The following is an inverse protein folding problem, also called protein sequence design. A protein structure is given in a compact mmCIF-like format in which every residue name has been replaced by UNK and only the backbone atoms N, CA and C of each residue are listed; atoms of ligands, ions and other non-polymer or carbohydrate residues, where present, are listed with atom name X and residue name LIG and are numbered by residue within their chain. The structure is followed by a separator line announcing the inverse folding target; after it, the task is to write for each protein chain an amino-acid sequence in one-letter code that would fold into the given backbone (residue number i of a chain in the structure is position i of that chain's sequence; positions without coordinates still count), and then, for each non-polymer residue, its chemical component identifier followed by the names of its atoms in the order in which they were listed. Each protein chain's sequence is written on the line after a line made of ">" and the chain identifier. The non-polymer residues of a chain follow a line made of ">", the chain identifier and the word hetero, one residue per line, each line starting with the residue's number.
data_IF_489449267063
#
_entry.id   IF_489449267063
#
_cell.length_a   1.000
_cell.length_b   1.000
_cell.length_c   1.000
_cell.angle_alpha   90.00
_cell.angle_beta   90.00
_cell.angle_gamma   90.00
#
_symmetry.space_group_name_H-M   'P 1'
#
loop_
_entity.id
_entity.type
_entity.pdbx_description
1 polymer ?
#
# COMPACT_ATOMS: atom_id res chain seq x y z
N UNK A 1 63.17 -19.83 16.14
CA UNK A 1 61.56 -19.81 15.59
C UNK A 1 60.59 -19.13 17.23
N UNK A 2 60.34 -17.77 16.40
CA UNK A 2 59.53 -17.23 17.32
C UNK A 2 58.77 -16.34 16.61
N UNK A 3 59.16 -15.73 15.45
CA UNK A 3 57.89 -14.82 14.51
C UNK A 3 56.64 -15.36 14.29
N UNK A 4 56.73 -16.86 13.88
CA UNK A 4 55.07 -17.17 12.87
C UNK A 4 54.04 -17.67 14.69
N UNK A 5 54.14 -17.38 15.27
CA UNK A 5 52.61 -17.22 16.78
C UNK A 5 51.92 -16.34 16.53
N UNK A 6 52.90 -15.01 16.44
CA UNK A 6 52.09 -13.51 16.70
C UNK A 6 51.29 -13.18 15.65
N UNK A 7 51.61 -13.31 14.09
CA UNK A 7 50.98 -13.48 13.08
C UNK A 7 49.42 -14.59 13.29
N UNK A 8 49.64 -15.24 13.56
CA UNK A 8 47.61 -16.54 13.82
C UNK A 8 47.26 -15.64 14.66
N UNK A 9 47.70 -14.68 15.67
CA UNK A 9 47.17 -14.54 16.95
C UNK A 9 46.37 -13.23 16.01
N UNK A 10 47.05 -12.27 15.69
CA UNK A 10 46.58 -10.79 14.60
C UNK A 10 45.87 -11.35 13.98
N UNK A 11 45.32 -12.49 13.25
CA UNK A 11 44.51 -12.67 12.18
C UNK A 11 43.30 -13.17 13.02
N UNK A 12 43.03 -13.58 14.33
CA UNK A 12 41.78 -13.88 14.99
C UNK A 12 40.92 -13.16 15.30
N UNK A 13 42.23 -12.27 15.89
CA UNK A 13 41.60 -11.08 16.62
C UNK A 13 40.81 -9.81 15.60
N UNK A 14 41.04 -10.07 13.88
CA UNK A 14 40.15 -9.26 13.28
C UNK A 14 39.03 -9.57 12.43
N UNK A 15 38.88 -10.96 12.64
CA UNK A 15 37.90 -12.05 12.31
C UNK A 15 37.07 -11.91 13.51
N UNK A 16 36.65 -11.37 14.38
CA UNK A 16 36.01 -11.06 15.67
C UNK A 16 35.14 -10.03 16.01
N UNK A 17 35.99 -8.99 14.98
CA UNK A 17 35.57 -7.31 14.90
C UNK A 17 34.88 -6.87 14.18
N UNK A 18 34.60 -7.80 12.96
CA UNK A 18 34.05 -7.88 12.18
C UNK A 18 32.31 -9.25 11.72
N UNK A 19 32.09 -9.23 12.97
CA UNK A 19 30.59 -9.33 12.95
C UNK A 19 29.67 -9.56 14.40
N UNK A 20 30.21 -8.09 14.74
CA UNK A 20 29.51 -7.60 15.89
C UNK A 20 28.39 -6.30 15.51
N UNK A 21 28.34 -5.67 14.30
CA UNK A 21 27.55 -4.97 13.36
C UNK A 21 26.87 -5.11 12.59
N UNK A 22 25.25 -4.81 13.36
CA UNK A 22 24.02 -4.92 12.20
C UNK A 22 23.12 -5.94 12.70
N UNK A 23 22.40 -5.71 14.30
CA UNK A 23 20.84 -5.77 14.34
C UNK A 23 20.71 -5.44 15.47
N UNK A 24 20.48 -4.29 15.18
CA UNK A 24 19.94 -2.94 16.08
C UNK A 24 18.15 -2.67 14.87
N UNK A 25 17.87 -3.80 15.69
CA UNK A 25 16.25 -3.63 15.23
C UNK A 25 15.46 -2.44 15.94
N UNK A 26 15.58 -1.54 15.30
CA UNK A 26 14.89 -0.03 15.59
C UNK A 26 14.07 -0.06 14.74
N UNK A 27 12.22 -0.08 15.49
CA UNK A 27 11.24 0.11 14.97
C UNK A 27 11.64 1.51 14.02
N UNK A 28 11.07 1.29 13.32
CA UNK A 28 11.15 2.61 12.05
C UNK A 28 10.65 4.19 13.13
N UNK A 29 11.76 5.12 12.56
CA UNK A 29 11.27 5.99 13.40
C UNK A 29 10.01 6.91 12.76
N UNK A 30 8.93 6.70 13.70
CA UNK A 30 7.73 7.83 13.36
C UNK A 30 7.99 8.88 12.42
N UNK A 31 7.38 9.49 11.54
CA UNK A 31 7.92 11.13 11.64
C UNK A 31 6.84 11.58 12.51
N UNK A 32 7.83 12.83 13.52
CA UNK A 32 7.67 13.18 14.89
C UNK A 32 6.50 14.27 14.83
N UNK A 33 6.09 14.63 13.53
CA UNK A 33 5.10 15.78 13.00
C UNK A 33 4.62 15.72 12.02
N UNK A 34 3.40 15.94 11.52
CA UNK A 34 3.06 16.10 10.28
C UNK A 34 3.50 17.28 10.01
N UNK A 35 3.67 17.81 8.49
CA UNK A 35 4.01 18.79 7.64
C UNK A 35 3.01 19.42 7.06
N UNK A 36 1.75 19.27 7.19
CA UNK A 36 0.49 19.30 7.11
C UNK A 36 -0.20 18.42 6.71
N UNK A 37 -2.00 18.68 5.87
CA UNK A 37 -2.44 17.68 5.33
C UNK A 37 -1.84 16.10 4.59
N UNK A 38 -0.77 17.05 3.77
CA UNK A 38 0.55 16.26 2.75
C UNK A 38 1.55 16.00 4.11
N UNK A 39 2.11 15.14 3.99
CA UNK A 39 3.62 14.92 4.60
C UNK A 39 4.31 13.91 3.65
N UNK A 40 4.84 14.60 2.72
CA UNK A 40 5.76 13.86 1.57
C UNK A 40 6.77 13.77 1.98
N UNK A 41 6.92 12.53 2.90
CA UNK A 41 8.92 12.50 3.67
C UNK A 41 9.64 11.23 2.25
N UNK A 42 8.72 10.90 0.86
CA UNK A 42 9.56 9.99 0.10
C UNK A 42 9.88 10.94 -0.90
N UNK A 43 9.60 12.29 -0.94
CA UNK A 43 9.45 13.14 -2.40
C UNK A 43 9.26 12.87 -3.28
N UNK A 44 7.49 11.92 -3.70
CA UNK A 44 7.21 11.25 -4.90
C UNK A 44 5.87 12.04 -5.28
N UNK A 45 5.64 13.60 -4.48
CA UNK A 45 4.50 14.05 -5.33
C UNK A 45 5.38 15.55 -5.19
N UNK A 46 4.95 15.93 -6.32
CA UNK A 46 5.74 17.40 -7.37
C UNK A 46 4.66 18.33 -6.44
N UNK A 47 5.24 19.46 -6.17
CA UNK A 47 4.47 20.63 -5.51
C UNK A 47 3.05 21.21 -5.92
N UNK A 48 3.00 21.17 -7.28
CA UNK A 48 1.86 20.92 -7.67
C UNK A 48 0.81 20.39 -7.35
N UNK A 49 0.73 19.49 -7.69
CA UNK A 49 0.08 18.23 -7.13
C UNK A 49 -0.14 17.93 -5.70
N UNK A 50 0.60 17.97 -4.75
CA UNK A 50 0.71 18.22 -3.32
C UNK A 50 -0.23 19.45 -2.79
N UNK A 51 -0.09 20.73 -3.99
CA UNK A 51 -1.40 21.92 -3.62
C UNK A 51 -2.56 21.70 -3.89
N UNK A 52 -2.88 20.83 -4.86
CA UNK A 52 -4.37 20.48 -5.60
C UNK A 52 -4.46 19.19 -4.64
N UNK A 53 -4.27 18.85 -4.17
CA UNK A 53 -4.37 17.70 -3.49
C UNK A 53 -4.76 17.93 -2.06
N UNK A 54 -4.04 18.77 -1.30
CA UNK A 54 -4.45 19.64 -0.26
C UNK A 54 -5.36 20.77 0.01
N UNK A 55 -5.40 21.07 -1.05
CA UNK A 55 -6.61 22.13 -1.57
C UNK A 55 -8.23 21.35 -1.80
N UNK A 56 -8.07 20.08 -1.80
CA UNK A 56 -9.29 19.06 -2.36
C UNK A 56 -9.73 18.62 -0.63
N UNK A 57 -8.67 18.24 -0.02
CA UNK A 57 -9.29 17.95 1.31
C UNK A 57 -8.88 18.89 2.27
N UNK A 58 -8.78 19.99 3.01
CA UNK A 58 -9.04 20.91 2.91
C UNK A 58 -10.48 21.38 2.98
N UNK A 59 -10.89 21.35 1.27
CA UNK A 59 -12.46 21.54 0.62
C UNK A 59 -13.23 20.73 1.50
N UNK A 60 -12.69 19.65 1.54
CA UNK A 60 -13.67 18.00 2.60
C UNK A 60 -13.92 18.13 3.56
N UNK A 61 -12.69 18.79 4.46
CA UNK A 61 -12.75 18.71 6.09
C UNK A 61 -13.61 20.10 6.23
N UNK A 62 -13.99 21.14 5.58
CA UNK A 62 -14.59 22.88 5.37
C UNK A 62 -15.91 22.22 5.82
N UNK A 63 -16.29 21.32 4.41
CA UNK A 63 -18.09 21.28 3.82
C UNK A 63 -18.50 19.57 4.70
N UNK A 64 -17.53 19.13 5.02
CA UNK A 64 -18.05 17.49 6.07
C UNK A 64 -17.31 17.66 7.51
N UNK A 65 -16.29 18.18 7.76
CA UNK A 65 -15.85 18.14 9.23
C UNK A 65 -14.65 16.79 8.80
N UNK A 66 -15.07 15.96 7.88
CA UNK A 66 -13.82 14.99 7.86
C UNK A 66 -12.54 15.75 7.66
N UNK A 67 -11.77 14.48 8.05
CA UNK A 67 -10.15 15.07 7.89
C UNK A 67 -9.44 13.78 7.12
N UNK A 68 -8.65 14.61 5.73
CA UNK A 68 -7.98 13.22 5.31
C UNK A 68 -7.02 13.82 5.48
N UNK A 69 -5.24 12.78 5.71
CA UNK A 69 -4.33 13.39 5.63
C UNK A 69 -3.69 11.89 4.69
N UNK A 70 -2.36 12.72 4.40
CA UNK A 70 -1.54 12.02 3.34
C UNK A 70 -0.66 11.81 4.06
N UNK A 71 0.50 10.86 3.88
CA UNK A 71 2.15 10.53 4.68
C UNK A 71 3.04 9.54 3.41
N UNK A 72 3.55 10.11 3.03
CA UNK A 72 4.52 8.98 2.17
C UNK A 72 5.96 8.63 3.06
N UNK A 73 6.47 7.16 3.12
CA UNK A 73 7.99 7.52 3.61
C UNK A 73 8.53 6.26 2.58
N UNK A 74 9.91 6.92 2.61
CA UNK A 74 10.82 5.94 1.83
C UNK A 74 10.47 4.61 2.19
N UNK A 75 10.49 4.25 3.79
CA UNK A 75 10.78 2.97 4.17
C UNK A 75 9.66 2.54 5.38
N UNK A 76 9.02 1.48 5.49
CA UNK A 76 8.31 1.11 7.05
C UNK A 76 9.45 0.35 7.75
N UNK A 77 10.62 0.30 7.28
CA UNK A 77 11.85 -0.52 8.08
C UNK A 77 11.38 -1.92 8.43
N UNK A 78 11.43 -1.94 9.89
CA UNK A 78 11.15 -3.30 10.31
C UNK A 78 9.87 -3.74 10.62
N UNK A 79 8.93 -2.90 10.24
CA UNK A 79 7.51 -2.87 10.56
C UNK A 79 6.83 -3.19 9.25
N UNK A 80 5.24 -3.16 9.60
CA UNK A 80 3.99 -3.36 8.22
C UNK A 80 3.50 -1.81 8.04
N UNK A 81 3.21 -1.86 7.37
CA UNK A 81 1.57 -0.50 6.63
C UNK A 81 0.78 -0.41 7.60
N UNK A 82 0.36 -1.14 8.50
CA UNK A 82 -0.81 -1.34 8.75
C UNK A 82 -0.33 -0.99 10.42
N UNK A 83 0.66 -1.50 11.25
CA UNK A 83 0.84 -1.16 12.40
C UNK A 83 1.43 0.10 12.55
N UNK A 84 2.15 0.73 11.40
CA UNK A 84 2.48 2.29 11.28
C UNK A 84 1.40 3.50 11.09
N UNK A 85 0.56 3.16 10.07
CA UNK A 85 -0.73 3.87 9.69
C UNK A 85 -1.72 3.71 11.32
N UNK A 86 -1.53 3.09 11.84
CA UNK A 86 -2.49 2.67 13.20
C UNK A 86 -1.65 3.79 14.40
N UNK A 87 -0.69 4.15 14.27
CA UNK A 87 0.37 4.45 15.05
C UNK A 87 0.27 6.04 14.50
N UNK A 88 0.32 6.45 13.71
CA UNK A 88 0.68 7.47 13.13
C UNK A 88 -0.74 8.16 13.24
N UNK A 89 -1.91 7.51 13.06
CA UNK A 89 -3.17 8.12 12.95
C UNK A 89 -3.39 8.38 14.42
N UNK A 90 -3.15 7.48 15.61
CA UNK A 90 -3.56 8.10 17.08
C UNK A 90 -2.33 9.08 17.57
N UNK A 91 -1.14 9.13 17.00
CA UNK A 91 -0.25 10.30 17.54
C UNK A 91 -0.64 11.33 17.02
N UNK A 92 -0.96 11.33 15.61
CA UNK A 92 -1.41 12.65 14.94
C UNK A 92 -2.80 12.83 15.32
N UNK A 93 -3.71 12.15 15.98
CA UNK A 93 -4.78 12.61 15.95
C UNK A 93 -6.01 13.02 15.11
N UNK A 94 -5.73 12.09 13.91
CA UNK A 94 -6.05 12.67 12.85
C UNK A 94 -7.99 12.11 12.83
N UNK A 95 -8.77 13.17 12.42
CA UNK A 95 -10.09 12.83 12.87
C UNK A 95 -10.65 14.16 13.79
N UNK A 96 -11.90 14.47 13.85
CA UNK A 96 -12.60 15.50 15.01
C UNK A 96 -12.85 14.38 16.26
N UNK A 97 -12.52 15.22 17.68
CA UNK A 97 -13.14 14.27 18.86
C UNK A 97 -14.24 14.47 18.59
N UNK A 98 -14.82 12.83 19.19
CA UNK A 98 -15.99 12.30 18.91
C UNK A 98 -16.82 11.98 17.88
N UNK A 99 -16.35 12.31 17.00
CA UNK A 99 -16.71 12.23 15.26
C UNK A 99 -15.92 11.32 14.78
N UNK A 100 -14.34 10.46 15.08
CA UNK A 100 -13.64 9.62 14.44
C UNK A 100 -13.72 9.66 12.51
N UNK A 101 -13.79 10.91 12.45
CA UNK A 101 -14.31 10.84 10.89
C UNK A 101 -12.66 11.12 10.57
N UNK A 102 -11.49 10.39 10.50
CA UNK A 102 -10.41 11.21 9.75
C UNK A 102 -10.22 9.92 8.95
N UNK A 103 -9.52 10.15 8.44
CA UNK A 103 -8.52 9.14 7.16
C UNK A 103 -7.43 9.46 7.14
N UNK A 104 -6.12 8.42 6.68
CA UNK A 104 -4.64 8.21 6.52
C UNK A 104 -4.83 7.59 5.47
N UNK A 105 -3.98 7.97 4.50
CA UNK A 105 -3.34 7.16 3.54
C UNK A 105 -2.14 7.14 3.84
N UNK A 106 -1.52 6.11 3.95
CA UNK A 106 0.27 6.02 3.81
C UNK A 106 0.77 4.68 2.97
N UNK A 107 1.55 5.70 2.15
CA UNK A 107 2.49 5.32 0.97
C UNK A 107 3.76 4.55 1.70
N UNK A 108 4.05 3.80 1.51
CA UNK A 108 5.92 2.96 1.81
C UNK A 108 6.32 3.21 0.09
N UNK A 109 7.03 3.86 -0.04
CA UNK A 109 7.97 3.69 -1.60
C UNK A 109 8.96 2.35 -1.90
N UNK A 110 9.80 2.22 -0.94
CA UNK A 110 10.87 0.93 -0.92
C UNK A 110 10.38 0.05 -0.89
N UNK A 111 9.10 -0.18 -0.14
CA UNK A 111 8.14 -1.88 0.89
C UNK A 111 6.84 -2.05 -0.23
N UNK A 112 7.01 -0.72 -1.45
CA UNK A 112 5.53 -1.11 -2.26
C UNK A 112 4.34 -1.63 -1.55
N UNK A 113 4.22 -0.82 -0.41
CA UNK A 113 3.16 -1.37 0.54
C UNK A 113 2.16 0.25 0.68
N UNK A 114 0.72 0.29 0.68
CA UNK A 114 -0.21 1.44 0.79
C UNK A 114 -0.96 0.77 1.95
N UNK A 115 -1.72 1.81 2.57
CA UNK A 115 -2.49 1.84 3.84
C UNK A 115 -3.76 2.50 3.82
N UNK A 116 -5.00 2.24 3.80
CA UNK A 116 -6.07 3.33 4.51
C UNK A 116 -6.53 3.53 5.54
N UNK A 117 -5.89 3.97 6.78
CA UNK A 117 -6.85 3.92 8.06
C UNK A 117 -7.89 4.48 8.11
N UNK A 118 -9.02 4.09 8.65
CA UNK A 118 -10.36 4.87 8.68
C UNK A 118 -11.08 5.25 9.80
N UNK A 119 -11.18 6.01 10.51
CA UNK A 119 -11.81 6.09 12.03
C UNK A 119 -13.23 5.71 11.83
N UNK A 120 -13.83 5.60 12.87
CA UNK A 120 -15.50 4.99 13.05
C UNK A 120 -16.37 5.51 12.65
N UNK A 121 -16.22 6.59 12.53
CA UNK A 121 -17.15 7.58 11.95
C UNK A 121 -17.64 7.55 10.66
N UNK A 122 -16.53 6.88 9.51
CA UNK A 122 -16.67 6.73 8.79
C UNK A 122 -16.30 5.77 8.35
N UNK A 123 -16.42 4.13 8.95
CA UNK A 123 -16.58 2.60 8.66
C UNK A 123 -17.63 2.93 7.66
N UNK A 124 -18.96 3.54 7.91
CA UNK A 124 -20.05 2.92 7.45
C UNK A 124 -20.21 2.85 5.52
N UNK A 125 -19.17 4.14 5.42
CA UNK A 125 -19.43 4.55 3.91
C UNK A 125 -18.11 3.90 3.25
N UNK A 126 -17.00 4.24 4.07
CA UNK A 126 -15.41 3.98 3.84
C UNK A 126 -14.96 2.62 4.62
N UNK A 127 -15.77 1.06 4.47
CA UNK A 127 -15.41 0.04 4.80
C UNK A 127 -14.22 -0.55 4.56
N UNK A 128 -13.48 -1.57 4.85
CA UNK A 128 -12.46 -2.24 4.11
C UNK A 128 -12.26 -2.31 2.71
N UNK A 129 -13.79 -3.52 2.74
CA UNK A 129 -13.74 -4.03 1.38
C UNK A 129 -13.46 -2.51 0.14
N UNK A 130 -14.35 -1.33 0.96
CA UNK A 130 -14.47 0.01 -0.71
C UNK A 130 -12.74 0.28 -0.19
N UNK A 131 -12.49 0.62 0.92
CA UNK A 131 -11.06 0.95 0.83
C UNK A 131 -9.83 0.00 -0.19
N UNK A 132 -9.98 -1.13 0.09
CA UNK A 132 -9.72 -2.36 -0.73
C UNK A 132 -9.62 -2.00 -2.22
N UNK A 133 -11.04 -2.11 -2.98
CA UNK A 133 -11.46 -1.68 -3.75
C UNK A 133 -10.86 -0.21 -4.60
N UNK A 134 -10.20 0.87 -3.95
CA UNK A 134 -9.54 2.07 -4.15
C UNK A 134 -8.29 1.83 -4.07
N UNK A 135 -7.64 1.09 -3.27
CA UNK A 135 -6.15 0.60 -3.56
C UNK A 135 -6.14 0.03 -4.59
N UNK A 136 -6.47 -0.51 -4.89
CA UNK A 136 -6.53 -1.91 -6.02
C UNK A 136 -7.08 -1.40 -7.71
N UNK A 137 -7.82 -0.33 -7.71
CA UNK A 137 -8.53 0.30 -8.83
C UNK A 137 -8.05 1.59 -9.05
N UNK A 138 -7.91 2.06 -8.00
CA UNK A 138 -6.99 3.30 -8.56
C UNK A 138 -6.15 4.02 -7.94
N UNK A 139 -5.29 3.47 -7.26
CA UNK A 139 -3.67 3.72 -6.74
C UNK A 139 -2.87 2.98 -7.22
N UNK A 140 -3.08 1.43 -7.03
CA UNK A 140 -1.86 0.43 -7.36
C UNK A 140 -1.73 0.20 -8.98
N UNK A 141 -2.45 1.07 -9.79
CA UNK A 141 -1.99 0.93 -11.11
C UNK A 141 -1.09 1.56 -11.37
N UNK A 142 -1.12 3.14 -10.59
CA UNK A 142 -0.24 4.03 -11.13
C UNK A 142 1.18 3.86 -10.06
N UNK A 143 1.04 3.18 -9.03
CA UNK A 143 2.49 2.75 -8.51
C UNK A 143 3.00 2.04 -9.09
N UNK A 144 2.56 0.73 -10.27
CA UNK A 144 3.46 -0.14 -10.43
C UNK A 144 4.20 1.05 -11.39
N UNK A 145 3.81 2.00 -12.03
CA UNK A 145 4.44 2.59 -13.15
C UNK A 145 5.60 3.53 -12.45
N UNK A 146 5.53 3.78 -11.26
CA UNK A 146 6.30 4.56 -10.43
C UNK A 146 5.20 6.07 -10.22
N UNK A 147 4.08 6.23 -10.88
CA UNK A 147 3.45 7.50 -10.55
C UNK A 147 2.85 7.77 -9.45
N UNK A 148 3.35 8.06 -8.39
CA UNK A 148 2.58 8.11 -7.00
C UNK A 148 2.01 8.76 -6.91
N UNK A 149 2.03 9.98 -7.34
CA UNK A 149 1.86 11.43 -7.04
C UNK A 149 0.45 10.90 -7.61
N UNK A 150 0.35 11.08 -8.82
CA UNK A 150 -1.02 10.50 -9.70
C UNK A 150 -2.01 9.18 -9.05
N UNK A 151 -1.38 8.30 -8.19
CA UNK A 151 -1.82 6.97 -7.67
C UNK A 151 -2.65 7.77 -6.10
N UNK A 152 -1.71 8.46 -5.68
CA UNK A 152 -2.38 9.39 -4.74
C UNK A 152 -3.45 9.83 -5.08
N UNK A 153 -3.49 11.28 -5.80
CA UNK A 153 -4.25 12.11 -5.99
C UNK A 153 -5.86 11.43 -6.35
N UNK A 154 -6.27 10.44 -7.04
CA UNK A 154 -6.62 9.39 -7.94
C UNK A 154 -7.80 8.61 -6.71
N UNK A 155 -6.79 8.00 -5.42
CA UNK A 155 -7.62 7.78 -4.49
C UNK A 155 -7.58 8.42 -3.62
N UNK A 156 -7.33 10.04 -3.34
CA UNK A 156 -7.65 11.07 -2.29
C UNK A 156 -9.10 11.60 -3.14
N UNK A 157 -9.17 11.56 -5.00
CA UNK A 157 -10.36 11.95 -5.28
C UNK A 157 -11.13 10.75 -5.15
N UNK A 158 -11.09 9.78 -4.88
CA UNK A 158 -12.16 8.91 -4.62
C UNK A 158 -12.64 8.77 -3.43
N UNK A 159 -11.81 8.61 -2.54
CA UNK A 159 -11.99 8.66 -1.15
C UNK A 159 -13.24 10.69 -0.70
N UNK A 160 -12.56 11.37 -1.08
CA UNK A 160 -13.25 12.63 -0.94
C UNK A 160 -14.68 12.92 -1.49
N UNK A 161 -15.17 12.07 -2.92
CA UNK A 161 -16.43 11.67 -3.81
C UNK A 161 -17.44 11.33 -2.77
N UNK A 162 -16.76 9.70 -2.01
CA UNK A 162 -17.42 8.93 -1.06
C UNK A 162 -18.25 9.75 -0.20
N UNK A 163 -17.12 11.05 0.24
CA UNK A 163 -17.43 11.00 1.52
C UNK A 163 -18.01 12.47 1.62
N UNK A 164 -17.68 13.17 0.97
CA UNK A 164 -19.00 14.47 -0.25
C UNK A 164 -20.44 14.16 -0.50
N UNK A 165 -20.38 12.78 -1.22
CA UNK A 165 -21.78 12.45 -1.40
C UNK A 165 -22.82 12.44 -0.51
N UNK A 166 -21.42 11.65 0.27
CA UNK A 166 -22.21 10.96 1.92
C UNK A 166 -23.38 12.16 2.58
N UNK A 167 -22.63 13.16 2.62
CA UNK A 167 -22.72 14.84 3.40
C UNK A 167 -23.30 15.52 2.51
N UNK A 168 -24.36 15.27 1.00
CA UNK A 168 -25.02 15.53 0.17
C UNK A 168 -24.61 17.13 -0.03
N UNK A 169 -23.04 17.11 -0.13
CA UNK A 169 -21.98 18.14 -0.42
C UNK A 169 -21.42 17.96 -2.15
N UNK A 170 -21.16 19.27 -2.79
CA UNK A 170 -20.72 19.11 -3.71
C UNK A 170 -19.33 19.81 -3.79
N UNK A 171 -17.84 18.97 -4.35
CA UNK A 171 -16.49 19.44 -4.18
C UNK A 171 -16.12 20.43 -5.47
N UNK A 172 -16.14 21.25 -5.28
CA UNK A 172 -15.18 22.46 -6.45
C UNK A 172 -13.75 21.52 -6.99
N UNK A 173 -12.55 21.74 -6.23
CA UNK A 173 -11.85 21.58 -6.29
C UNK A 173 -11.09 19.89 -6.92
N UNK A 174 -12.36 19.52 -7.21
CA UNK A 174 -11.66 18.12 -7.70
C UNK A 174 -11.49 18.56 -9.10
N UNK A 175 -12.01 19.38 -9.83
CA UNK A 175 -12.34 19.82 -10.89
C UNK A 175 -10.88 19.45 -11.16
N UNK A 176 -9.92 20.46 -10.60
CA UNK A 176 -8.64 20.75 -10.24
C UNK A 176 -7.71 20.06 -10.58
N UNK A 177 -7.70 19.13 -10.02
CA UNK A 177 -7.18 16.94 -10.20
C UNK A 177 -7.55 16.43 -11.28
N UNK A 178 -8.48 16.80 -12.33
CA UNK A 178 -9.21 16.04 -13.44
C UNK A 178 -7.66 15.31 -14.51
N UNK A 179 -6.80 16.64 -14.56
CA UNK A 179 -5.96 16.06 -15.34
C UNK A 179 -4.99 14.69 -15.17
N UNK A 180 -5.44 13.92 -13.78
CA UNK A 180 -4.32 12.93 -13.82
C UNK A 180 -4.47 11.65 -14.84
N UNK A 181 -4.16 11.78 -15.84
CA UNK A 181 -4.40 10.95 -16.84
C UNK A 181 -5.16 9.72 -16.50
N UNK A 182 -5.78 8.90 -16.88
CA UNK A 182 -7.04 8.30 -16.84
C UNK A 182 -6.06 6.75 -17.72
N UNK A 183 -5.54 6.13 -17.08
CA UNK A 183 -4.76 5.09 -17.76
C UNK A 183 -5.62 4.25 -19.00
N UNK A 184 -5.65 4.68 -20.08
CA UNK A 184 -6.14 4.30 -21.16
C UNK A 184 -5.70 3.09 -21.16
N UNK A 185 -6.73 1.88 -20.77
CA UNK A 185 -6.19 0.44 -20.87
C UNK A 185 -6.21 0.22 -22.31
N UNK A 186 -4.88 0.00 -23.18
CA UNK A 186 -4.17 0.39 -24.30
C UNK A 186 -5.16 -1.35 -24.87
N UNK A 187 -6.03 -1.46 -25.98
CA UNK A 187 -6.58 -2.57 -26.23
C UNK A 187 -5.76 -3.93 -26.50
N UNK A 188 -4.02 -3.02 -26.81
CA UNK A 188 -2.90 -4.08 -27.03
C UNK A 188 -2.54 -5.02 -26.05
N UNK A 189 -2.42 -3.93 -24.90
CA UNK A 189 -2.39 -4.62 -23.26
C UNK A 189 -3.36 -6.06 -23.19
N UNK A 190 -4.17 -5.54 -22.91
CA UNK A 190 -5.69 -6.61 -22.95
C UNK A 190 -5.65 -7.58 -23.93
N UNK A 191 -5.53 -7.22 -25.18
CA UNK A 191 -4.86 -8.53 -26.42
C UNK A 191 -3.64 -9.21 -25.64
N UNK A 192 -2.45 -8.92 -25.58
CA UNK A 192 -1.17 -9.29 -25.42
C UNK A 192 -1.33 -10.42 -24.24
N UNK A 193 -2.70 -10.04 -22.89
CA UNK A 193 -3.04 -10.59 -21.85
C UNK A 193 -3.48 -11.66 -22.42
N UNK A 194 -4.78 -11.86 -23.10
CA UNK A 194 -5.42 -12.72 -23.74
C UNK A 194 -4.72 -13.62 -24.56
N UNK A 195 -3.51 -13.56 -25.27
CA UNK A 195 -2.89 -13.77 -25.82
C UNK A 195 -1.80 -14.45 -25.22
N UNK A 196 -1.29 -14.01 -23.63
CA UNK A 196 -0.38 -14.92 -23.26
C UNK A 196 -0.97 -16.00 -22.88
N UNK A 197 -2.63 -15.81 -22.07
CA UNK A 197 -3.29 -16.73 -21.45
C UNK A 197 -4.00 -17.91 -22.31
N UNK A 198 -4.20 -17.40 -23.78
CA UNK A 198 -4.70 -18.89 -24.51
C UNK A 198 -2.99 -19.20 -25.19
N UNK A 199 -2.04 -19.06 -24.97
CA UNK A 199 -0.94 -19.34 -25.50
C UNK A 199 -0.35 -20.73 -24.17
N UNK A 200 -0.98 -20.29 -22.99
CA UNK A 200 -0.47 -21.01 -22.07
C UNK A 200 -1.74 -22.13 -21.81
N UNK A 201 -2.59 -22.05 -22.06
CA UNK A 201 -3.69 -22.56 -22.35
C UNK A 201 -4.01 -23.90 -22.99
N UNK A 202 -3.21 -23.20 -24.87
CA UNK A 202 -2.94 -24.20 -25.58
C UNK A 202 -1.78 -25.19 -25.19
N UNK A 203 -0.62 -24.83 -24.30
CA UNK A 203 0.37 -25.56 -24.99
C UNK A 203 0.18 -26.23 -23.27
N UNK A 204 -0.74 -26.03 -22.49
CA UNK A 204 -1.14 -27.29 -21.40
C UNK A 204 -2.09 -28.04 -22.35
N UNK A 205 -3.07 -27.88 -22.97
CA UNK A 205 -4.02 -28.55 -23.85
C UNK A 205 -3.07 -30.07 -24.71
N UNK A 206 -1.82 -29.21 -25.40
CA UNK A 206 -0.77 -30.20 -25.92
C UNK A 206 -0.10 -30.98 -25.25
N UNK A 207 0.38 -30.05 -24.29
CA UNK A 207 1.07 -30.70 -23.19
C UNK A 207 0.56 -31.27 -22.04
N UNK A 208 -0.33 -32.00 -21.69
CA UNK A 208 -0.51 -32.62 -19.97
C UNK A 208 0.26 -32.61 -19.45
N UNK A 209 1.18 -33.09 -19.64
CA UNK A 209 2.72 -33.61 -19.01
C UNK A 209 2.96 -32.19 -17.97
N UNK A 210 3.02 -31.19 -19.03
CA UNK A 210 3.50 -29.88 -18.53
C UNK A 210 2.35 -29.33 -17.78
N UNK A 211 1.26 -29.81 -17.95
CA UNK A 211 -0.08 -29.07 -16.93
C UNK A 211 0.25 -29.89 -15.44
N UNK A 212 0.72 -30.98 -15.74
CA UNK A 212 1.04 -32.49 -14.40
C UNK A 212 1.67 -32.17 -13.55
N UNK A 213 2.90 -31.26 -14.26
CA UNK A 213 4.29 -30.96 -13.43
C UNK A 213 3.98 -29.65 -12.90
N UNK A 214 3.32 -28.54 -13.58
CA UNK A 214 2.62 -27.53 -12.93
C UNK A 214 2.10 -27.81 -11.73
N UNK A 215 1.16 -28.23 -12.02
CA UNK A 215 -0.16 -28.73 -10.53
C UNK A 215 1.14 -29.99 -9.66
N UNK A 216 2.11 -30.64 -9.69
CA UNK A 216 2.95 -31.40 -8.79
C UNK A 216 4.10 -30.73 -8.40
N UNK A 217 4.24 -29.30 -8.49
CA UNK A 217 5.69 -28.30 -7.70
C UNK A 217 4.92 -27.54 -6.66
N UNK A 218 3.50 -27.93 -6.17
CA UNK A 218 3.48 -27.10 -5.00
C UNK A 218 2.80 -28.66 -4.65
N UNK A 219 3.51 -29.35 -3.77
CA UNK A 219 3.38 -30.54 -2.32
C UNK A 219 3.53 -31.27 -2.57
N UNK A 220 4.55 -32.10 -2.04
CA UNK A 220 4.37 -33.53 -1.78
C UNK A 220 3.41 -33.87 -1.01
N UNK A 221 3.23 -35.32 -1.27
CA UNK A 221 2.60 -36.30 -0.74
C UNK A 221 0.76 -36.14 -0.40
N UNK A 222 0.16 -37.05 -1.05
CA UNK A 222 -0.42 -37.90 -1.00
C UNK A 222 -2.56 -37.34 -0.80
N UNK A 223 -3.23 -37.99 -1.20
CA UNK A 223 -4.84 -38.47 -0.96
C UNK A 223 -5.88 -37.44 -1.53
N UNK A 224 -6.38 -38.32 -2.69
CA UNK A 224 -7.39 -38.83 -3.17
C UNK A 224 -9.01 -37.88 -2.50
N UNK A 225 -9.62 -36.76 -2.80
CA UNK A 225 -11.30 -36.45 -2.94
C UNK A 225 -11.17 -35.14 -3.54
N UNK A 226 -12.82 -34.94 -4.69
CA UNK A 226 -12.95 -34.13 -5.29
C UNK A 226 -13.49 -33.02 -4.83
N UNK A 227 -13.82 -32.17 -6.01
CA UNK A 227 -14.83 -31.12 -5.73
C UNK A 227 -13.80 -29.58 -6.09
N UNK A 228 -15.39 -29.32 -7.02
CA UNK A 228 -14.46 -28.05 -7.65
C UNK A 228 -14.52 -26.71 -7.19
N UNK A 229 -13.94 -25.69 -7.20
CA UNK A 229 -13.63 -24.70 -6.43
C UNK A 229 -13.08 -23.21 -7.52
N UNK A 230 -13.65 -22.49 -8.21
CA UNK A 230 -12.95 -21.06 -8.63
C UNK A 230 -12.70 -20.30 -7.16
N UNK A 231 -11.21 -19.96 -7.16
CA UNK A 231 -10.35 -19.56 -5.56
C UNK A 231 -9.85 -18.24 -6.63
N UNK A 232 -10.29 -17.08 -6.39
CA UNK A 232 -9.40 -15.79 -6.48
C UNK A 232 -8.94 -15.83 -5.85
N UNK A 233 -7.35 -15.16 -5.35
CA UNK A 233 -6.44 -15.04 -4.29
C UNK A 233 -7.58 -14.04 -3.43
N UNK A 234 -8.29 -14.47 -2.63
CA UNK A 234 -8.48 -13.58 -1.32
C UNK A 234 -7.13 -13.73 -0.64
N UNK A 235 -6.34 -12.37 -0.75
CA UNK A 235 -5.19 -11.98 0.44
C UNK A 235 -5.74 -12.27 1.60
N UNK A 236 -5.37 -12.75 2.61
CA UNK A 236 -5.39 -12.69 3.90
C UNK A 236 -6.29 -11.57 4.36
N UNK A 237 -7.64 -12.01 5.32
CA UNK A 237 -7.80 -10.67 6.41
C UNK A 237 -7.34 -11.00 7.88
N UNK A 238 -6.06 -10.24 7.40
CA UNK A 238 -5.33 -9.75 8.81
C UNK A 238 -6.19 -8.93 10.16
N UNK A 239 -7.17 -9.48 10.67
CA UNK A 239 -7.91 -9.29 11.84
C UNK A 239 -6.80 -8.32 12.89
N UNK A 240 -6.71 -6.90 12.75
CA UNK A 240 -6.18 -6.94 13.83
C UNK A 240 -6.80 -5.54 14.89
N UNK A 241 -6.63 -5.63 16.51
CA UNK A 241 -7.45 -5.87 17.45
C UNK A 241 -7.25 -3.45 17.45
N UNK A 242 -7.83 -3.46 16.22
CA UNK A 242 -8.24 -1.89 16.48
C UNK A 242 -9.25 -1.38 16.20
N UNK A 243 -9.97 -0.25 16.74
CA UNK A 243 -11.64 -0.21 16.75
C UNK A 243 -11.82 0.82 15.19
N UNK A 244 -10.95 0.84 14.54
CA UNK A 244 -11.32 1.57 13.85
C UNK A 244 -11.34 0.41 11.81
N UNK A 245 -11.55 0.77 11.31
CA UNK A 245 -11.27 0.62 9.76
C UNK A 245 -10.43 0.44 8.74
N UNK A 246 -10.12 -0.18 7.76
CA UNK A 246 -9.43 0.55 6.33
C UNK A 246 -8.91 -0.97 5.11
N UNK A 247 -8.07 -1.06 4.41
CA UNK A 247 -7.37 -1.93 3.70
C UNK A 247 -5.88 -1.24 3.68
N UNK A 248 -4.99 -2.95 3.66
CA UNK A 248 -3.70 -2.31 3.06
C UNK A 248 -3.42 -3.00 1.54
N UNK A 249 -2.99 -2.67 0.80
CA UNK A 249 -2.44 -3.49 -0.41
C UNK A 249 -0.58 -3.54 -0.55
N UNK A 250 -0.46 -4.06 -1.53
CA UNK A 250 0.96 -4.11 -2.53
C UNK A 250 1.00 -4.15 -3.78
N UNK A 251 2.07 -3.50 -4.39
CA UNK A 251 2.35 -3.57 -5.97
C UNK A 251 3.80 -3.78 -6.23
#
# INVERSE_FOLDING_TARGET
>A
MSFNRYLIISYITIVTAFVGALCSSGLAALPEKPRGMVSDFAEVIDQNMESQITALVQEVEQKTSAEIAIVTVPSLEEGDSETMAVELYKKWGIGKKGKDNGVLILVSVQDRAVRIEVGYGLEAILPDGKCGEIIREDMIPYFKEGQYGNGIAAGTIRISGIIAQNAGVTLTGRSDITDVPKRKRTLLGTIFQLLVLAGLAFLFIQNPFLFLMFLGMGGGRGGIGGGGGFGGGFGGFGGGLSGGGGASGRW
#
